data_IF_857734488408
#
_entry.id   IF_857734488408
#
_cell.length_a   1.000
_cell.length_b   1.000
_cell.length_c   1.000
_cell.angle_alpha   90.00
_cell.angle_beta   90.00
_cell.angle_gamma   90.00
#
_symmetry.space_group_name_H-M   'P 1'
#
loop_
_entity.id
_entity.type
_entity.pdbx_description
1 polymer ?
#
# COMPACT_ATOMS: atom_id res chain seq x y z
N UNK A 1 5.38 0.58 -10.68
CA UNK A 1 6.43 -0.13 -9.68
C UNK A 1 5.75 -1.67 -9.05
N UNK A 2 6.53 -2.78 -9.73
CA UNK A 2 5.15 -3.96 -8.99
C UNK A 2 6.03 -4.54 -7.78
N UNK A 3 5.31 -4.99 -6.54
CA UNK A 3 6.16 -5.36 -5.47
C UNK A 3 7.77 -6.38 -5.84
N UNK A 4 7.30 -6.96 -6.82
CA UNK A 4 8.69 -7.90 -7.53
C UNK A 4 9.96 -7.16 -7.71
N UNK A 5 9.74 -5.74 -8.16
CA UNK A 5 10.98 -5.28 -8.82
C UNK A 5 11.74 -4.56 -7.33
N UNK A 6 10.98 -4.54 -6.39
CA UNK A 6 12.06 -4.11 -5.12
C UNK A 6 13.63 -4.79 -4.84
N UNK A 7 14.38 -4.25 -4.22
CA UNK A 7 15.56 -4.38 -4.37
C UNK A 7 15.95 -5.41 -3.09
N UNK A 8 16.60 -6.98 -3.71
CA UNK A 8 16.64 -8.22 -2.74
C UNK A 8 16.51 -7.57 -0.80
N UNK A 9 16.71 -6.50 -0.54
CA UNK A 9 16.90 -5.76 0.90
C UNK A 9 15.68 -6.75 2.08
N UNK A 10 14.17 -7.57 1.28
CA UNK A 10 13.09 -7.57 2.46
C UNK A 10 13.09 -8.70 2.20
N UNK A 11 13.36 -9.25 3.31
CA UNK A 11 12.72 -10.77 3.48
C UNK A 11 11.37 -11.34 3.21
N UNK A 12 11.14 -12.44 2.60
CA UNK A 12 10.31 -13.00 2.07
C UNK A 12 8.92 -12.69 2.45
N UNK A 13 9.23 -13.19 4.32
CA UNK A 13 7.74 -12.35 5.18
C UNK A 13 7.61 -11.03 4.87
N UNK A 14 8.69 -10.03 4.35
CA UNK A 14 8.16 -8.61 4.43
C UNK A 14 7.41 -8.41 3.19
N UNK A 15 7.74 -9.13 2.16
CA UNK A 15 7.33 -8.81 1.36
C UNK A 15 5.97 -9.53 1.07
N UNK A 16 5.59 -10.45 1.62
CA UNK A 16 4.38 -11.32 1.49
C UNK A 16 3.19 -10.45 2.83
N UNK A 17 3.74 -9.49 3.64
CA UNK A 17 3.33 -8.98 4.60
C UNK A 17 3.04 -7.40 3.63
N UNK A 18 3.78 -6.94 2.78
CA UNK A 18 3.37 -6.08 2.14
C UNK A 18 2.25 -6.00 0.72
N UNK A 19 2.64 -7.13 0.40
CA UNK A 19 1.70 -8.20 -0.51
C UNK A 19 -0.01 -7.53 0.37
N UNK A 20 0.07 -8.17 1.77
CA UNK A 20 -1.40 -8.70 2.44
C UNK A 20 -2.17 -7.22 2.82
N UNK A 21 -0.88 -6.29 3.17
CA UNK A 21 -1.30 -4.79 3.15
C UNK A 21 -2.20 -4.03 2.18
N UNK A 22 -0.95 -4.24 1.04
CA UNK A 22 -1.73 -3.50 -0.25
C UNK A 22 -2.95 -4.12 -0.54
N UNK A 23 -2.82 -5.77 -0.79
CA UNK A 23 -4.26 -5.86 -1.39
C UNK A 23 -5.67 -5.52 -0.48
N UNK A 24 -5.45 -5.54 0.83
CA UNK A 24 -6.10 -5.12 1.77
C UNK A 24 -6.34 -3.23 1.53
N UNK A 25 -5.65 -3.06 1.78
CA UNK A 25 -5.84 -1.46 1.28
C UNK A 25 -6.54 -0.84 0.30
N UNK A 26 -6.15 -1.37 -0.98
CA UNK A 26 -6.45 -1.56 -2.41
C UNK A 26 -8.32 -1.71 -2.34
N UNK A 27 -8.92 -2.97 -1.73
CA UNK A 27 -10.19 -3.09 -0.97
C UNK A 27 -11.06 -2.11 -0.49
N UNK A 28 -10.17 -1.53 0.70
CA UNK A 28 -10.47 -0.78 1.46
C UNK A 28 -10.82 0.21 0.77
N UNK A 29 -9.82 0.70 -0.14
CA UNK A 29 -10.30 2.07 -0.67
C UNK A 29 -11.31 2.38 -1.92
N UNK A 30 -11.58 0.91 -2.87
CA UNK A 30 -12.61 0.79 -3.27
C UNK A 30 -14.12 0.44 -2.52
N UNK A 31 -14.13 0.43 -1.41
CA UNK A 31 -15.14 0.21 -0.50
C UNK A 31 -15.41 1.88 0.08
N UNK A 32 -14.45 2.68 -0.11
CA UNK A 32 -14.87 4.66 0.71
C UNK A 32 -15.22 4.97 -0.22
N UNK A 33 -14.95 4.54 -1.90
CA UNK A 33 -15.73 5.18 -3.05
C UNK A 33 -15.18 5.09 -4.19
N UNK A 34 -15.66 6.31 -5.10
CA UNK A 34 -15.16 6.02 -6.94
C UNK A 34 -13.86 6.56 -6.54
N UNK A 35 -12.85 5.36 -7.25
CA UNK A 35 -11.18 5.94 -7.32
C UNK A 35 -11.22 6.52 -8.62
N UNK A 36 -10.62 7.72 -8.53
CA UNK A 36 -10.76 8.30 -9.72
C UNK A 36 -9.69 7.92 -10.77
N UNK A 37 -8.66 7.75 -9.90
CA UNK A 37 -7.29 7.33 -11.14
C UNK A 37 -6.84 5.90 -10.42
N UNK A 38 -7.01 5.27 -10.45
CA UNK A 38 -6.88 3.51 -10.23
C UNK A 38 -5.40 3.49 -10.02
N UNK A 39 -4.45 3.76 -10.96
CA UNK A 39 -3.04 3.63 -11.04
C UNK A 39 -2.44 4.90 -10.39
N UNK A 40 -2.31 5.63 -9.92
CA UNK A 40 -2.03 6.71 -9.16
C UNK A 40 -2.81 6.41 -7.87
N UNK A 41 -3.81 5.98 -7.34
CA UNK A 41 -4.23 5.24 -6.04
C UNK A 41 -3.57 4.23 -5.77
N UNK A 42 -3.21 2.99 -6.90
CA UNK A 42 -2.36 1.81 -6.05
C UNK A 42 -1.13 2.21 -6.20
N UNK A 43 -0.09 3.19 -7.14
CA UNK A 43 0.76 3.61 -6.59
C UNK A 43 1.06 4.58 -5.79
N UNK A 44 0.25 5.05 -4.96
CA UNK A 44 0.31 5.88 -3.67
C UNK A 44 0.52 4.96 -2.46
N UNK A 45 -0.60 3.66 -2.58
CA UNK A 45 -0.24 2.68 -1.64
C UNK A 45 0.35 2.02 -1.47
N UNK A 46 1.42 1.70 -2.77
CA UNK A 46 2.64 0.86 -2.62
C UNK A 46 3.87 1.49 -2.40
N UNK A 47 4.16 3.07 -2.87
CA UNK A 47 5.30 3.64 -2.30
C UNK A 47 4.51 4.06 -0.64
N UNK A 48 3.43 4.21 -0.62
CA UNK A 48 3.45 4.24 1.11
C UNK A 48 4.34 2.83 2.19
N UNK A 49 3.29 1.26 1.31
CA UNK A 49 3.96 0.61 2.33
C UNK A 49 5.20 0.08 2.24
N UNK A 50 6.04 0.45 1.12
CA UNK A 50 7.42 0.58 0.44
C UNK A 50 8.17 1.23 1.66
N UNK A 51 7.71 2.68 2.11
CA UNK A 51 8.29 3.57 2.64
C UNK A 51 8.28 3.24 4.27
N UNK A 52 7.44 2.64 4.62
CA UNK A 52 7.18 2.39 5.87
C UNK A 52 7.85 0.80 6.65
N UNK A 53 7.66 -0.21 5.41
CA UNK A 53 8.54 -1.52 5.36
C UNK A 53 10.15 -1.04 5.65
N UNK A 54 10.63 -0.02 4.41
CA UNK A 54 12.10 0.52 4.44
C UNK A 54 12.43 0.66 5.96
N UNK A 55 11.76 1.45 6.51
CA UNK A 55 12.31 1.69 7.75
C UNK A 55 11.87 0.96 9.32
N UNK A 56 11.39 -0.64 9.01
CA UNK A 56 11.50 -1.61 10.04
C UNK A 56 10.03 -1.90 10.51
N UNK A 57 9.22 -0.81 9.91
CA UNK A 57 7.46 -1.17 10.21
C UNK A 57 6.93 -2.55 9.07
N UNK A 58 6.76 -3.49 10.60
CA UNK A 58 6.20 -4.37 9.99
C UNK A 58 4.64 -5.02 9.95
N UNK A 59 4.28 -4.07 11.14
CA UNK A 59 2.79 -4.37 11.35
C UNK A 59 1.86 -4.40 10.11
N UNK A 60 1.12 -5.55 9.46
CA UNK A 60 0.54 -5.16 8.09
C UNK A 60 -0.57 -4.14 8.42
N UNK A 61 -1.34 -3.63 9.87
CA UNK A 61 -2.56 -3.29 10.19
C UNK A 61 -2.54 -1.33 10.17
N UNK A 62 -0.88 -1.55 10.43
CA UNK A 62 -0.36 0.13 10.65
C UNK A 62 0.31 0.06 8.98
N UNK A 63 0.50 -0.40 8.30
CA UNK A 63 0.71 -0.45 6.68
C UNK A 63 0.10 -0.18 5.82
N UNK A 64 -1.22 -0.59 6.41
CA UNK A 64 -2.56 -0.55 5.35
C UNK A 64 -2.99 0.70 6.09
N UNK A 65 -3.22 0.95 7.26
CA UNK A 65 -3.88 2.27 7.93
C UNK A 65 -2.85 3.60 7.12
N UNK A 66 -1.63 3.71 7.04
CA UNK A 66 -0.73 5.18 6.47
C UNK A 66 -1.47 5.07 5.65
N UNK A 67 -1.24 3.59 4.18
CA UNK A 67 -1.55 3.68 2.78
C UNK A 67 -2.86 4.51 2.68
N UNK A 68 -3.50 4.08 3.46
CA UNK A 68 -5.04 4.29 3.00
C UNK A 68 -5.05 6.25 3.58
N UNK A 69 -4.87 6.55 4.80
CA UNK A 69 -5.10 7.78 4.71
C UNK A 69 -3.67 8.70 3.70
N UNK A 70 -2.74 8.25 3.26
CA UNK A 70 -2.01 8.95 2.36
C UNK A 70 -2.95 8.91 0.41
N UNK A 71 -3.95 8.12 0.42
CA UNK A 71 -4.83 7.85 -0.76
C UNK A 71 -6.21 8.52 -0.42
N UNK A 72 -6.03 8.89 0.75
CA UNK A 72 -7.67 9.51 0.76
C UNK A 72 -8.00 10.72 -0.15
N UNK A 73 -7.06 11.13 -0.73
CA UNK A 73 -7.26 12.37 -1.78
C UNK A 73 -7.26 12.42 -3.01
N UNK A 74 -7.38 10.54 -3.39
CA UNK A 74 -7.25 10.24 -4.70
C UNK A 74 -8.76 9.70 -4.93
N UNK A 75 -10.06 9.90 -3.83
CA UNK A 75 -11.35 9.78 -3.90
C UNK A 75 -11.94 10.88 -4.58
N UNK A 76 -13.34 10.81 -5.24
CA UNK A 76 -14.21 11.88 -5.84
C UNK A 76 -15.15 11.24 -4.09
N UNK A 77 -15.26 12.24 -3.50
CA UNK A 77 -16.58 12.64 -2.89
C UNK A 77 -17.88 12.44 -3.13
#
# INVERSE_FOLDING_TARGET
>A
MRLEELPKIYRPETLSLMDRALEQAWRELKRRGTVVDANAARERLTTTIVALASVGETDSAKLKRFALKASDNVLRQ
#
